data_IF_069646171254
#
_entry.id   IF_069646171254
#
_cell.length_a   1.000
_cell.length_b   1.000
_cell.length_c   1.000
_cell.angle_alpha   90.00
_cell.angle_beta   90.00
_cell.angle_gamma   90.00
#
_symmetry.space_group_name_H-M   'P 1'
#
loop_
_entity.id
_entity.type
_entity.pdbx_description
1 polymer ?
#
# COMPACT_ATOMS: atom_id res chain seq x y z
N UNK A 1 57.28 45.54 -33.36
CA UNK A 1 56.91 44.24 -32.85
C UNK A 1 56.58 44.02 -31.85
N UNK A 2 55.35 44.06 -31.53
CA UNK A 2 54.95 44.23 -30.28
C UNK A 2 53.46 43.22 -29.47
N UNK A 3 54.38 42.41 -29.33
CA UNK A 3 53.23 40.89 -29.05
C UNK A 3 52.08 41.64 -27.91
N UNK A 4 50.78 41.39 -27.82
CA UNK A 4 49.77 42.12 -27.15
C UNK A 4 49.42 40.10 -26.21
N UNK A 5 49.44 40.02 -24.85
CA UNK A 5 49.24 38.84 -24.66
C UNK A 5 47.74 39.12 -23.77
N UNK A 6 46.75 38.47 -24.53
CA UNK A 6 45.08 38.76 -24.19
C UNK A 6 45.33 37.43 -22.85
N UNK A 7 45.12 38.73 -21.42
CA UNK A 7 44.69 37.10 -20.38
C UNK A 7 43.32 36.98 -20.34
N UNK A 8 42.94 35.90 -20.86
CA UNK A 8 40.81 35.55 -20.48
C UNK A 8 41.16 35.15 -18.88
N UNK A 9 40.07 36.10 -18.44
CA UNK A 9 39.83 35.54 -17.19
C UNK A 9 38.67 34.41 -17.38
N UNK A 10 38.64 33.17 -16.96
CA UNK A 10 37.51 32.31 -17.04
C UNK A 10 36.91 32.29 -15.78
N UNK A 11 35.34 32.83 -15.63
CA UNK A 11 34.61 33.48 -14.54
C UNK A 11 34.07 31.19 -14.67
N UNK A 12 34.97 30.37 -13.36
CA UNK A 12 33.81 29.15 -13.19
C UNK A 12 32.99 29.91 -12.30
N UNK A 13 31.86 29.89 -13.01
CA UNK A 13 30.21 29.99 -12.15
C UNK A 13 30.35 28.21 -11.58
N UNK A 14 30.53 28.34 -10.03
CA UNK A 14 30.01 27.42 -9.39
C UNK A 14 28.08 27.62 -9.42
N UNK A 15 28.17 26.44 -10.95
CA UNK A 15 25.99 26.31 -10.51
C UNK A 15 26.07 25.25 -9.40
N UNK A 16 25.46 25.88 -8.03
CA UNK A 16 24.82 25.05 -6.94
C UNK A 16 23.60 24.50 -7.58
N UNK A 17 23.79 23.41 -7.51
CA UNK A 17 22.78 22.57 -8.29
C UNK A 17 22.17 22.54 -6.77
N UNK A 18 21.25 23.07 -5.80
CA UNK A 18 19.95 22.99 -5.20
C UNK A 18 19.41 21.53 -5.37
N UNK A 19 19.90 20.84 -4.84
CA UNK A 19 19.68 19.10 -5.28
C UNK A 19 18.04 19.60 -4.53
N UNK A 20 16.90 19.84 -5.18
CA UNK A 20 15.70 19.66 -4.23
C UNK A 20 15.35 18.03 -4.23
N UNK A 21 15.34 18.35 -2.98
CA UNK A 21 15.38 17.22 -1.79
C UNK A 21 14.31 16.86 -2.78
N UNK A 22 13.72 15.49 -3.67
CA UNK A 22 12.52 14.73 -3.78
C UNK A 22 11.97 14.09 -2.94
N UNK A 23 10.94 14.31 -2.18
CA UNK A 23 10.12 13.69 -1.00
C UNK A 23 10.20 12.24 -1.42
N UNK A 24 10.90 11.33 -0.51
CA UNK A 24 11.40 10.33 -0.24
C UNK A 24 9.93 9.65 -0.51
N UNK A 25 9.92 7.97 -1.35
CA UNK A 25 8.74 7.94 -1.52
C UNK A 25 8.07 7.21 -0.65
N UNK A 26 6.86 7.05 -0.43
CA UNK A 26 6.09 6.24 0.96
C UNK A 26 6.72 5.18 1.17
N UNK A 27 7.13 4.91 2.81
CA UNK A 27 8.36 3.58 3.36
C UNK A 27 7.42 3.11 4.41
N UNK A 28 7.35 2.16 4.56
CA UNK A 28 6.96 1.23 6.07
C UNK A 28 8.17 1.43 6.48
N UNK A 29 8.06 1.39 7.70
CA UNK A 29 9.11 1.68 8.84
C UNK A 29 8.53 1.22 10.26
N UNK A 30 9.67 0.73 10.84
CA UNK A 30 9.49 0.84 12.52
C UNK A 30 10.35 1.50 13.41
N UNK A 31 9.63 1.95 14.35
CA UNK A 31 10.82 2.45 15.62
C UNK A 31 11.24 1.17 16.62
N UNK A 32 12.59 1.28 16.61
CA UNK A 32 13.74 0.09 17.35
C UNK A 32 14.07 0.99 18.40
N UNK A 33 13.92 0.50 19.49
CA UNK A 33 14.89 1.26 20.84
C UNK A 33 15.97 0.55 20.80
N UNK A 34 17.38 1.41 21.14
CA UNK A 34 18.20 0.86 21.04
C UNK A 34 19.32 0.60 22.22
N UNK A 35 20.27 -0.45 22.46
CA UNK A 35 20.41 -0.29 23.42
C UNK A 35 22.40 0.49 23.52
N UNK A 36 22.39 1.09 24.66
CA UNK A 36 23.32 1.65 25.27
C UNK A 36 24.36 0.73 24.51
N UNK A 37 25.60 1.59 23.61
CA UNK A 37 26.64 1.51 23.36
C UNK A 37 27.94 1.78 23.49
N UNK A 38 29.27 2.01 24.07
CA UNK A 38 30.56 2.44 24.32
C UNK A 38 30.81 3.13 23.23
N UNK A 39 30.65 4.35 22.46
CA UNK A 39 31.38 5.19 21.64
C UNK A 39 32.77 5.22 21.39
N UNK A 40 33.02 4.98 20.24
CA UNK A 40 34.92 5.79 20.21
C UNK A 40 35.28 7.09 20.84
N UNK A 41 35.96 7.13 22.37
CA UNK A 41 36.52 8.25 23.01
C UNK A 41 35.47 8.36 24.01
N UNK A 42 34.13 8.00 23.81
CA UNK A 42 33.57 7.74 25.62
C UNK A 42 33.61 7.07 26.71
N UNK A 43 33.49 7.51 27.77
CA UNK A 43 34.02 7.13 29.22
C UNK A 43 32.66 5.95 29.45
N UNK A 44 31.24 6.16 29.10
CA UNK A 44 30.33 5.40 29.67
C UNK A 44 29.42 4.80 28.14
N UNK A 45 28.36 4.41 28.16
CA UNK A 45 27.62 3.85 27.03
C UNK A 45 26.78 4.80 26.90
N UNK A 46 26.16 5.04 25.88
CA UNK A 46 25.46 6.19 25.92
C UNK A 46 24.28 5.29 24.58
N UNK A 47 23.21 6.27 24.41
CA UNK A 47 22.56 6.10 23.07
C UNK A 47 22.92 6.65 21.97
N UNK A 48 23.02 6.25 20.51
CA UNK A 48 23.25 6.69 19.51
C UNK A 48 22.06 7.03 18.41
N UNK A 49 20.88 6.48 18.65
CA UNK A 49 19.70 7.09 18.02
C UNK A 49 19.59 7.90 17.59
N UNK A 50 19.07 8.53 16.38
CA UNK A 50 17.93 9.51 16.29
C UNK A 50 16.98 10.28 16.39
N UNK A 51 16.42 9.49 17.79
CA UNK A 51 14.86 10.00 17.67
C UNK A 51 14.99 9.40 19.43
N UNK A 52 14.50 10.85 20.14
CA UNK A 52 14.49 10.80 21.51
C UNK A 52 13.44 9.99 22.02
N UNK A 53 12.20 9.83 21.65
CA UNK A 53 10.39 9.34 21.65
C UNK A 53 10.40 8.76 20.81
N UNK A 54 10.02 7.51 20.81
CA UNK A 54 9.48 6.57 20.01
C UNK A 54 9.11 7.19 18.64
N UNK A 55 10.29 7.65 17.71
CA UNK A 55 11.05 8.21 16.58
C UNK A 55 9.82 9.01 16.51
N UNK A 56 9.15 9.81 17.37
CA UNK A 56 8.52 11.09 16.67
C UNK A 56 8.88 12.40 17.01
N UNK A 57 10.23 12.64 17.83
CA UNK A 57 10.83 13.91 17.75
C UNK A 57 12.10 13.37 17.24
N UNK A 58 13.06 14.15 16.33
CA UNK A 58 14.40 13.70 16.50
C UNK A 58 14.94 14.14 17.62
N UNK A 59 16.02 14.21 17.63
CA UNK A 59 17.22 14.25 18.82
C UNK A 59 18.26 14.42 17.63
N UNK A 60 18.80 15.68 17.62
CA UNK A 60 19.85 16.12 16.62
C UNK A 60 21.29 16.58 17.25
N UNK A 61 21.81 15.67 18.46
CA UNK A 61 22.58 15.14 18.80
C UNK A 61 22.60 13.86 18.52
N UNK A 62 21.96 12.77 18.05
CA UNK A 62 21.65 11.38 17.81
C UNK A 62 22.71 11.01 19.33
N UNK A 63 21.56 11.07 20.30
CA UNK A 63 21.63 10.68 22.12
C UNK A 63 20.29 9.97 22.06
N UNK A 64 19.74 9.87 20.97
CA UNK A 64 18.28 9.15 21.02
C UNK A 64 18.33 7.86 21.53
N UNK A 65 16.91 7.15 22.35
CA UNK A 65 17.00 5.35 22.31
C UNK A 65 16.63 4.81 21.56
N UNK A 66 15.72 5.56 20.36
CA UNK A 66 14.92 4.81 19.21
C UNK A 66 15.84 5.58 17.93
N UNK A 67 15.94 4.55 16.93
CA UNK A 67 16.19 4.52 15.70
C UNK A 67 15.06 4.03 14.85
N UNK A 68 14.74 5.00 13.32
CA UNK A 68 13.94 4.61 12.45
C UNK A 68 14.28 3.70 11.61
N UNK A 69 13.55 2.57 11.56
CA UNK A 69 14.25 1.66 10.51
C UNK A 69 13.30 1.20 9.29
N UNK A 70 13.33 1.27 7.78
CA UNK A 70 12.65 1.29 7.01
C UNK A 70 12.27 -0.69 6.93
N UNK A 71 10.97 -1.02 6.52
CA UNK A 71 10.73 -2.46 5.78
C UNK A 71 9.99 -2.69 7.88
N UNK A 72 9.14 -3.77 7.75
CA UNK A 72 8.58 -4.50 8.97
C UNK A 72 9.54 -5.00 9.58
N UNK A 73 9.50 -5.56 10.89
CA UNK A 73 10.35 -6.73 11.35
C UNK A 73 9.69 -7.82 11.63
N UNK A 74 10.14 -9.05 12.52
CA UNK A 74 9.97 -10.14 12.56
C UNK A 74 8.62 -10.56 12.42
N UNK A 75 7.75 -9.76 13.27
CA UNK A 75 5.78 -9.60 13.24
C UNK A 75 5.74 -8.87 11.79
N UNK A 76 5.85 -9.51 10.58
CA UNK A 76 5.16 -8.73 9.12
C UNK A 76 4.28 -8.85 8.94
N UNK A 77 3.25 -9.94 9.57
CA UNK A 77 1.97 -10.61 8.94
C UNK A 77 0.78 -9.82 9.46
N UNK A 78 -0.13 -9.36 8.59
CA UNK A 78 -1.24 -8.54 8.57
C UNK A 78 -2.72 -9.37 7.92
N UNK A 79 -3.44 -9.00 8.82
CA UNK A 79 -5.38 -9.05 7.92
C UNK A 79 -5.96 -7.88 7.67
N UNK A 80 -6.52 -8.06 7.05
CA UNK A 80 -7.46 -6.33 6.26
C UNK A 80 -8.67 -7.23 6.38
N UNK A 81 -9.67 -6.58 6.73
CA UNK A 81 -11.76 -6.37 6.85
C UNK A 81 -12.06 -5.52 5.82
N UNK A 82 -12.97 -5.52 5.03
CA UNK A 82 -13.89 -4.21 4.33
C UNK A 82 -14.44 -3.90 6.06
N UNK A 83 -14.51 -2.91 6.08
CA UNK A 83 -15.43 -1.72 6.70
C UNK A 83 -16.48 -1.30 5.87
N UNK A 84 -17.54 -0.55 6.20
CA UNK A 84 -18.93 -0.19 5.48
C UNK A 84 -18.08 0.89 4.73
N UNK A 85 -18.92 1.43 3.37
CA UNK A 85 -19.51 0.48 2.24
C UNK A 85 -19.22 -1.12 2.38
N UNK A 86 -20.00 -1.67 1.84
CA UNK A 86 -20.09 -3.42 1.29
C UNK A 86 -19.00 -2.98 0.13
N UNK A 87 -18.33 -4.21 -0.37
CA UNK A 87 -17.18 -3.63 -1.61
C UNK A 87 -18.02 -4.25 -2.77
N UNK A 88 -17.60 -3.50 -3.99
CA UNK A 88 -18.33 -3.96 -4.78
C UNK A 88 -17.30 -3.21 -6.00
N UNK A 89 -17.69 -4.18 -6.64
CA UNK A 89 -16.95 -4.40 -8.30
C UNK A 89 -17.83 -4.33 -8.99
N UNK A 90 -17.56 -3.00 -10.02
CA UNK A 90 -18.37 -2.41 -11.36
C UNK A 90 -17.66 -2.45 -12.21
N UNK A 91 -18.17 -2.88 -13.36
CA UNK A 91 -17.53 -2.39 -15.06
C UNK A 91 -17.75 -1.36 -15.55
N UNK A 92 -17.55 -0.83 -16.39
CA UNK A 92 -18.05 0.69 -17.29
C UNK A 92 -18.92 0.44 -18.06
N UNK A 93 -19.48 -1.03 -18.50
CA UNK A 93 -20.44 -1.29 -18.85
C UNK A 93 -21.72 -1.33 -17.64
N UNK A 94 -21.45 -1.46 -16.54
CA UNK A 94 -22.33 -0.94 -15.60
C UNK A 94 -22.78 -2.69 -14.97
N UNK A 95 -22.42 -3.69 -14.97
CA UNK A 95 -22.40 -4.34 -14.28
C UNK A 95 -21.67 -4.45 -12.99
N UNK A 96 -22.67 -4.95 -12.20
CA UNK A 96 -22.04 -5.04 -10.32
C UNK A 96 -21.85 -6.33 -9.95
N UNK A 97 -20.92 -6.61 -9.29
CA UNK A 97 -20.98 -8.12 -8.18
C UNK A 97 -20.47 -6.95 -7.06
N UNK A 98 -21.88 -7.72 -6.32
CA UNK A 98 -21.66 -6.73 -4.60
C UNK A 98 -21.42 -7.83 -3.64
N UNK A 99 -20.57 -8.14 -2.76
CA UNK A 99 -19.99 -8.28 -1.85
C UNK A 99 -20.17 -8.14 -0.21
N UNK A 100 -20.68 -8.33 0.47
CA UNK A 100 -21.05 -8.78 1.59
C UNK A 100 -19.44 -8.46 2.39
N UNK A 101 -18.84 -8.77 2.38
CA UNK A 101 -17.66 -9.01 3.17
C UNK A 101 -16.18 -9.09 1.76
N UNK A 102 -15.01 -7.89 2.33
CA UNK A 102 -13.81 -8.15 1.71
C UNK A 102 -12.91 -8.67 2.60
N UNK A 103 -11.89 -9.80 2.67
CA UNK A 103 -10.96 -9.70 3.84
C UNK A 103 -9.44 -10.46 2.70
N UNK A 104 -8.39 -10.13 3.46
CA UNK A 104 -7.58 -10.68 3.34
C UNK A 104 -6.22 -10.96 3.98
N UNK A 105 -5.24 -11.89 4.23
CA UNK A 105 -4.39 -12.32 5.00
C UNK A 105 -2.75 -11.91 4.23
N UNK A 106 -2.07 -11.77 4.90
CA UNK A 106 -0.73 -11.31 4.44
C UNK A 106 0.51 -10.93 5.47
N UNK A 107 1.59 -10.68 4.29
CA UNK A 107 3.22 -9.98 4.98
C UNK A 107 3.35 -8.77 4.51
N UNK A 108 4.02 -8.37 4.95
CA UNK A 108 5.02 -7.25 4.26
C UNK A 108 6.28 -8.00 4.28
N UNK A 109 6.74 -7.48 2.94
CA UNK A 109 8.10 -8.52 2.27
C UNK A 109 9.36 -7.26 1.98
N UNK A 110 9.06 -6.13 2.66
CA UNK A 110 9.80 -5.04 2.80
C UNK A 110 9.50 -3.51 2.60
N UNK A 111 10.17 -2.51 2.78
CA UNK A 111 9.64 -1.06 3.06
C UNK A 111 8.62 -0.98 2.30
N UNK A 112 8.17 -0.70 0.97
CA UNK A 112 7.12 -0.81 -0.19
C UNK A 112 6.84 -2.00 -0.66
N UNK A 113 6.68 -3.08 -0.11
CA UNK A 113 6.01 -4.49 -1.00
C UNK A 113 5.57 -5.25 0.24
N UNK A 114 4.25 -5.58 -0.10
CA UNK A 114 3.66 -6.77 0.63
C UNK A 114 2.94 -8.18 -0.21
N UNK A 115 2.72 -9.27 0.52
CA UNK A 115 2.12 -10.56 -0.80
C UNK A 115 0.62 -10.44 0.39
N UNK A 116 -0.08 -10.43 -0.43
CA UNK A 116 -1.19 -11.24 0.36
C UNK A 116 -1.69 -12.77 -0.29
N UNK A 117 -1.32 -13.58 0.70
CA UNK A 117 -1.32 -15.00 0.83
C UNK A 117 -2.82 -15.35 0.18
N UNK A 118 -3.93 -14.88 0.66
CA UNK A 118 -5.39 -14.97 0.49
C UNK A 118 -6.04 -13.83 0.63
N UNK A 119 -6.69 -13.93 -0.55
CA UNK A 119 -7.66 -12.57 -0.57
C UNK A 119 -9.30 -13.22 -0.88
N UNK A 120 -9.73 -13.16 -0.17
CA UNK A 120 -11.70 -13.16 -0.28
C UNK A 120 -12.46 -12.44 -0.24
N UNK A 121 -13.17 -12.69 -1.23
CA UNK A 121 -14.74 -12.00 -1.61
C UNK A 121 -16.10 -12.86 -0.85
N UNK A 122 -16.74 -12.53 0.19
CA UNK A 122 -17.59 -13.47 0.14
C UNK A 122 -19.24 -12.74 0.59
N UNK A 123 -20.23 -13.67 0.00
CA UNK A 123 -21.66 -12.95 0.16
C UNK A 123 -21.93 -12.51 -1.21
N UNK A 124 -20.68 -12.25 -2.31
CA UNK A 124 -21.12 -12.43 -3.74
C UNK A 124 -21.85 -12.33 -4.21
N UNK A 125 -22.92 -10.91 -5.19
CA UNK A 125 -23.38 -11.67 -6.19
C UNK A 125 -23.95 -10.16 -6.92
N UNK A 126 -24.13 -10.89 -8.35
CA UNK A 126 -24.26 -10.12 -9.35
C UNK A 126 -26.35 -9.93 -9.79
N UNK A 127 -26.99 -8.84 -9.48
CA UNK A 127 -28.48 -9.19 -10.06
C UNK A 127 -28.92 -9.73 -9.28
N UNK A 128 -29.01 -10.38 -7.78
CA UNK A 128 -29.10 -11.20 -7.06
C UNK A 128 -28.87 -12.33 -7.00
N UNK A 129 -27.89 -13.04 -7.72
CA UNK A 129 -27.47 -14.08 -8.26
C UNK A 129 -26.34 -14.51 -7.37
N UNK A 130 -26.10 -15.81 -6.71
CA UNK A 130 -24.43 -15.75 -6.42
C UNK A 130 -23.67 -15.63 -7.57
N UNK A 131 -22.07 -15.14 -7.10
CA UNK A 131 -21.14 -15.19 -7.96
C UNK A 131 -20.29 -16.37 -7.20
N UNK A 132 -19.50 -17.09 -7.34
CA UNK A 132 -18.74 -17.89 -6.89
C UNK A 132 -17.41 -19.21 -7.82
N UNK A 133 -16.22 -19.15 -7.46
CA UNK A 133 -15.49 -19.94 -7.92
C UNK A 133 -15.27 -21.34 -7.79
N UNK A 134 -16.66 -21.72 -6.43
CA UNK A 134 -16.57 -23.80 -6.61
C UNK A 134 -18.09 -23.50 -6.13
N UNK A 135 -18.57 -24.49 -6.87
CA UNK A 135 -20.24 -24.42 -6.63
C UNK A 135 -20.64 -24.99 -5.10
N UNK A 136 -19.79 -25.52 -4.47
CA UNK A 136 -19.84 -25.70 -2.73
C UNK A 136 -19.42 -24.97 -1.86
N UNK A 137 -19.37 -23.24 -2.38
CA UNK A 137 -18.93 -22.41 -1.91
C UNK A 137 -19.89 -20.93 -2.41
N UNK A 138 -20.90 -21.09 -2.35
CA UNK A 138 -21.92 -19.86 -2.88
C UNK A 138 -21.53 -18.83 -2.56
N UNK A 139 -21.46 -17.62 -3.14
CA UNK A 139 -20.96 -16.45 -2.67
C UNK A 139 -19.31 -16.04 -2.53
N UNK A 140 -18.40 -16.92 -2.82
CA UNK A 140 -17.14 -17.07 -2.03
C UNK A 140 -16.36 -17.13 -3.66
N UNK A 141 -15.71 -16.10 -3.49
CA UNK A 141 -14.37 -15.75 -4.53
C UNK A 141 -12.64 -15.51 -3.39
N UNK A 142 -12.46 -16.64 -4.23
CA UNK A 142 -10.68 -16.36 -3.10
C UNK A 142 -9.87 -16.44 -4.47
N UNK A 143 -8.76 -15.82 -4.16
CA UNK A 143 -7.54 -14.87 -4.83
C UNK A 143 -6.58 -15.52 -3.94
N UNK A 144 -5.03 -15.96 -4.81
CA UNK A 144 -4.12 -16.24 -4.04
C UNK A 144 -2.91 -15.36 -4.58
N UNK A 145 -1.96 -15.27 -4.18
CA UNK A 145 -0.38 -14.83 -4.01
C UNK A 145 -0.99 -13.18 -5.16
N UNK A 146 -1.26 -12.47 -4.56
CA UNK A 146 -1.70 -10.92 -4.54
C UNK A 146 -0.57 -10.21 -4.36
N UNK A 147 0.28 -9.60 -5.07
CA UNK A 147 1.57 -8.56 -4.82
C UNK A 147 0.83 -7.25 -4.57
N UNK A 148 1.25 -6.41 -3.67
CA UNK A 148 1.55 -5.38 -3.02
C UNK A 148 2.51 -4.30 -3.51
N UNK A 149 2.83 -2.73 -4.08
CA UNK A 149 3.78 -2.05 -4.32
C UNK A 149 2.82 -0.90 -3.69
N UNK A 150 3.68 -0.13 -2.56
CA UNK A 150 3.51 0.87 -2.09
C UNK A 150 3.93 2.39 -3.11
N UNK A 151 2.95 3.22 -3.33
CA UNK A 151 3.36 4.17 -3.90
C UNK A 151 2.69 5.38 -3.51
N UNK A 152 3.04 6.74 -4.42
CA UNK A 152 2.55 8.24 -3.98
C UNK A 152 1.81 8.67 -4.60
N UNK A 153 0.64 9.56 -4.22
CA UNK A 153 -0.17 10.30 -4.92
C UNK A 153 -0.08 11.51 -4.72
N UNK A 154 0.03 12.42 -5.99
CA UNK A 154 0.23 14.10 -5.69
C UNK A 154 -1.43 14.17 -5.11
N UNK A 155 -1.70 14.55 -3.49
CA UNK A 155 -2.90 14.93 -2.64
C UNK A 155 -3.40 16.65 -2.71
N UNK A 156 -3.95 16.95 -2.61
CA UNK A 156 -4.03 18.27 -2.66
C UNK A 156 -3.94 19.10 -1.21
N UNK A 157 -2.94 17.82 -0.35
CA UNK A 157 -2.47 18.15 0.99
C UNK A 157 -0.96 17.70 1.30
N UNK A 158 -0.41 17.49 -0.07
CA UNK A 158 0.78 17.02 -0.39
C UNK A 158 1.17 15.21 -1.03
N UNK A 159 1.85 14.93 -0.90
CA UNK A 159 2.35 12.93 -1.19
C UNK A 159 1.11 12.58 -0.15
N UNK A 160 0.34 11.05 -0.76
CA UNK A 160 -0.38 10.25 -0.03
C UNK A 160 0.19 9.31 -0.68
N UNK A 161 0.16 8.31 0.39
CA UNK A 161 0.51 7.10 0.35
C UNK A 161 -0.82 5.96 -0.51
N UNK A 162 -0.24 5.22 -1.23
CA UNK A 162 -0.96 4.18 -1.86
C UNK A 162 -0.44 3.09 -2.30
N UNK A 163 -1.51 1.67 -2.41
CA UNK A 163 -1.37 0.45 -2.50
C UNK A 163 -1.63 0.02 -4.04
N UNK A 164 -0.69 -0.17 -4.96
CA UNK A 164 -1.11 -0.55 -5.75
C UNK A 164 -1.21 -2.36 -5.92
N UNK A 165 -2.17 -3.22 -5.84
CA UNK A 165 -2.63 -4.73 -6.18
C UNK A 165 -2.39 -5.64 -7.14
N UNK A 166 -1.79 -5.94 -7.40
CA UNK A 166 -1.73 -6.71 -8.37
C UNK A 166 -1.53 -8.29 -8.99
N UNK A 167 -1.40 -9.06 -9.76
CA UNK A 167 -1.45 -10.44 -9.79
C UNK A 167 -0.65 -10.43 -11.21
N UNK A 168 -0.01 -11.70 -11.63
CA UNK A 168 0.61 -12.01 -13.00
C UNK A 168 -0.91 -13.06 -13.61
N UNK A 169 -1.29 -12.72 -14.50
CA UNK A 169 -2.56 -13.31 -15.12
C UNK A 169 -3.82 -12.99 -14.52
N UNK A 170 -4.71 -13.91 -14.38
CA UNK A 170 -6.04 -13.74 -14.03
C UNK A 170 -5.81 -14.41 -12.56
N UNK A 171 -6.01 -13.32 -11.78
CA UNK A 171 -6.75 -13.03 -10.39
C UNK A 171 -7.56 -14.14 -9.74
N UNK A 172 -8.88 -14.32 -10.79
CA UNK A 172 -9.81 -15.28 -10.28
C UNK A 172 -10.69 -15.64 -11.41
N UNK A 173 -10.89 -16.89 -11.87
CA UNK A 173 -12.08 -17.29 -12.40
C UNK A 173 -13.32 -18.22 -11.87
N UNK A 174 -14.55 -17.24 -11.76
CA UNK A 174 -15.28 -17.29 -11.26
C UNK A 174 -17.10 -17.57 -12.00
N UNK A 175 -17.91 -17.59 -11.33
CA UNK A 175 -19.38 -17.68 -12.35
C UNK A 175 -20.09 -17.14 -11.24
N UNK A 176 -21.41 -16.05 -12.24
CA UNK A 176 -22.27 -15.61 -11.75
C UNK A 176 -23.70 -16.51 -12.36
N UNK A 177 -24.94 -16.47 -11.05
CA UNK A 177 -25.66 -16.95 -12.22
C UNK A 177 -25.96 -18.28 -11.66
N UNK A 178 -27.20 -18.68 -12.11
CA UNK A 178 -27.68 -20.26 -11.77
C UNK A 178 -26.81 -21.35 -12.38
N UNK A 179 -26.74 -22.34 -11.80
CA UNK A 179 -25.72 -23.94 -11.97
C UNK A 179 -25.91 -23.79 -13.27
N UNK A 180 -27.01 -23.79 -14.03
CA UNK A 180 -28.33 -23.90 -15.61
C UNK A 180 -27.36 -23.79 -16.30
N UNK A 181 -27.37 -22.03 -16.24
CA UNK A 181 -26.80 -20.74 -17.16
C UNK A 181 -25.90 -19.85 -16.42
N UNK A 182 -24.47 -20.63 -16.20
CA UNK A 182 -23.66 -19.28 -14.95
C UNK A 182 -23.07 -18.85 -16.26
N UNK A 183 -22.85 -17.57 -16.00
CA UNK A 183 -21.82 -16.32 -17.00
C UNK A 183 -20.40 -16.50 -16.09
N UNK A 184 -19.54 -16.91 -17.06
CA UNK A 184 -17.84 -17.32 -16.53
C UNK A 184 -17.70 -15.47 -16.82
N UNK A 185 -16.62 -15.33 -15.81
CA UNK A 185 -15.48 -13.66 -15.35
C UNK A 185 -14.38 -14.44 -14.62
N UNK A 186 -13.54 -13.41 -15.28
CA UNK A 186 -12.12 -13.69 -15.53
C UNK A 186 -11.64 -12.20 -14.97
N UNK A 187 -11.34 -12.27 -13.31
CA UNK A 187 -10.69 -11.10 -12.89
C UNK A 187 -9.21 -10.82 -13.23
N UNK A 188 -8.26 -9.55 -14.06
CA UNK A 188 -7.37 -9.50 -14.20
C UNK A 188 -6.30 -8.16 -13.71
N UNK A 189 -5.42 -7.98 -13.74
CA UNK A 189 -5.24 -6.41 -13.95
C UNK A 189 -4.36 -6.32 -12.36
N UNK A 190 -4.48 -4.83 -12.16
CA UNK A 190 -4.11 -4.30 -10.73
C UNK A 190 -5.48 -3.18 -10.30
N UNK A 191 -5.25 -2.70 -9.43
CA UNK A 191 -6.52 -2.16 -8.43
C UNK A 191 -5.45 -1.14 -7.88
N UNK A 192 -5.91 0.06 -7.27
CA UNK A 192 -5.13 1.00 -6.50
C UNK A 192 -6.09 1.46 -5.27
N UNK A 193 -5.70 1.10 -4.61
CA UNK A 193 -6.10 1.64 -2.85
C UNK A 193 -5.56 2.57 -2.38
N UNK A 194 -6.06 3.60 -1.83
CA UNK A 194 -5.49 4.61 -1.16
C UNK A 194 -5.21 4.44 0.49
N UNK A 195 -4.23 4.90 0.79
CA UNK A 195 -4.06 4.39 2.43
C UNK A 195 -4.38 5.89 2.58
N UNK A 196 -5.64 5.50 4.10
CA UNK A 196 -6.16 7.06 4.44
C UNK A 196 -6.18 6.84 6.42
N UNK A 197 -7.04 7.79 6.42
CA UNK A 197 -7.08 7.70 8.10
C UNK A 197 -8.22 7.39 8.56
N UNK A 198 -8.31 6.17 9.25
CA UNK A 198 -9.62 6.25 10.14
C UNK A 198 -10.32 6.96 11.20
N UNK A 199 -11.21 6.78 11.43
CA UNK A 199 -12.54 7.88 12.62
C UNK A 199 -10.71 7.67 14.26
N UNK A 200 -10.15 8.56 14.67
CA UNK A 200 -9.61 8.34 15.22
C UNK A 200 -8.01 7.46 15.68
N UNK A 201 -7.76 6.67 14.31
CA UNK A 201 -6.33 6.40 13.54
C UNK A 201 -5.62 6.88 12.31
N UNK A 202 -4.59 7.51 12.73
CA UNK A 202 -3.04 7.88 12.91
C UNK A 202 -2.99 8.50 11.09
N UNK A 203 -2.06 9.66 11.03
CA UNK A 203 -1.71 10.06 10.41
C UNK A 203 -0.46 9.02 9.63
N UNK A 204 -0.91 9.52 7.88
CA UNK A 204 0.32 8.74 7.43
C UNK A 204 1.47 9.80 8.12
N UNK A 205 2.75 9.05 8.65
CA UNK A 205 3.84 9.54 8.95
C UNK A 205 3.58 9.91 10.76
N UNK A 206 2.79 8.24 11.16
CA UNK A 206 2.63 7.91 12.90
C UNK A 206 2.50 6.22 12.87
N UNK A 207 3.13 6.12 14.00
CA UNK A 207 3.38 4.98 14.59
C UNK A 207 1.63 4.50 14.45
N UNK A 208 1.36 3.28 13.68
CA UNK A 208 -0.39 2.29 14.32
C UNK A 208 0.15 1.42 14.04
N UNK A 209 -0.73 0.63 14.59
CA UNK A 209 -1.16 -1.05 14.10
C UNK A 209 -1.86 -1.01 13.51
N UNK A 210 -2.77 0.11 12.93
CA UNK A 210 -4.08 -0.12 12.19
C UNK A 210 -3.41 0.62 10.76
N UNK A 211 -3.95 0.81 9.64
CA UNK A 211 -4.31 1.52 8.38
C UNK A 211 -5.23 1.03 7.88
N UNK A 212 -5.74 2.11 7.42
CA UNK A 212 -6.95 2.03 6.29
C UNK A 212 -7.08 2.24 5.33
N UNK A 213 -7.20 1.38 3.70
CA UNK A 213 -7.08 1.29 2.29
C UNK A 213 -8.36 1.71 1.87
N UNK A 214 -8.25 2.81 1.35
CA UNK A 214 -10.08 3.18 0.39
C UNK A 214 -9.82 2.94 -0.83
N UNK A 215 -10.63 2.09 -1.37
CA UNK A 215 -10.65 1.20 -2.79
C UNK A 215 -12.26 2.76 -3.25
N UNK A 216 -11.79 3.19 -4.61
CA UNK A 216 -13.02 4.13 -4.75
C UNK A 216 -13.11 3.69 -6.25
N UNK A 217 -14.18 3.92 -6.83
CA UNK A 217 -14.41 3.57 -8.46
C UNK A 217 -15.57 4.37 -8.99
N UNK A 218 -15.79 5.08 -9.78
CA UNK A 218 -16.70 5.50 -10.47
C UNK A 218 -17.19 5.24 -11.89
N UNK A 219 -18.56 4.62 -11.79
CA UNK A 219 -18.98 3.83 -13.28
C UNK A 219 -18.22 2.94 -13.25
N UNK A 220 -17.65 1.99 -12.87
CA UNK A 220 -16.25 1.06 -13.23
C UNK A 220 -14.87 1.38 -13.44
N UNK A 221 -14.69 2.97 -13.42
CA UNK A 221 -13.06 3.39 -13.33
C UNK A 221 -12.62 3.30 -11.92
N UNK A 222 -11.58 2.80 -11.58
CA UNK A 222 -10.77 3.36 -10.01
C UNK A 222 -10.20 4.62 -10.06
N UNK A 223 -10.52 5.04 -9.21
CA UNK A 223 -10.35 6.39 -8.37
C UNK A 223 -9.25 6.11 -7.21
N UNK A 224 -7.74 6.57 -7.51
CA UNK A 224 -7.07 7.04 -8.85
C UNK A 224 -7.03 6.24 -10.00
N UNK A 225 -6.52 6.77 -11.26
CA UNK A 225 -6.68 5.40 -12.55
C UNK A 225 -5.15 5.44 -12.23
N UNK A 226 -4.39 5.98 -11.78
CA UNK A 226 -2.69 6.10 -11.52
C UNK A 226 -2.20 6.61 -10.47
N UNK A 227 -0.88 6.27 -9.69
CA UNK A 227 -0.33 7.39 -9.14
C UNK A 227 0.83 7.60 -9.70
N UNK A 228 1.32 8.98 -10.17
CA UNK A 228 2.39 9.13 -10.24
C UNK A 228 3.53 9.55 -9.41
N UNK A 229 4.50 8.53 -9.85
CA UNK A 229 6.46 8.56 -9.56
C UNK A 229 6.71 7.95 -8.60
N UNK A 230 7.15 7.05 -8.90
CA UNK A 230 8.58 6.50 -7.95
C UNK A 230 7.92 4.75 -7.95
N UNK A 231 8.79 4.03 -8.66
CA UNK A 231 9.59 4.07 -9.43
C UNK A 231 8.75 4.84 -10.96
N UNK A 232 7.30 4.50 -11.10
CA UNK A 232 7.16 4.85 -12.27
C UNK A 232 5.28 5.43 -12.13
N UNK A 233 5.11 5.70 -13.22
CA UNK A 233 3.94 5.61 -12.88
C UNK A 233 2.89 4.42 -13.59
N UNK A 234 1.70 4.05 -12.34
CA UNK A 234 1.41 2.72 -12.35
C UNK A 234 -0.04 2.99 -12.61
N UNK A 235 -0.37 2.42 -13.44
CA UNK A 235 -2.23 2.51 -13.64
C UNK A 235 -3.26 1.65 -13.27
N UNK A 236 -4.09 1.61 -12.77
CA UNK A 236 -5.15 0.90 -12.37
C UNK A 236 -5.41 -0.08 -13.77
N UNK A 237 -5.67 -1.36 -14.06
CA UNK A 237 -5.67 -2.13 -15.28
C UNK A 237 -6.68 -2.84 -15.11
N UNK A 238 -7.80 -3.24 -13.64
CA UNK A 238 -8.34 -3.95 -13.07
C UNK A 238 -9.36 -3.97 -14.62
N UNK A 239 -9.59 -5.69 -14.92
CA UNK A 239 -10.70 -5.71 -16.35
C UNK A 239 -11.36 -7.17 -15.52
N UNK A 240 -12.61 -7.39 -16.12
CA UNK A 240 -13.57 -8.63 -16.13
C UNK A 240 -13.02 -9.01 -17.73
N UNK A 241 -13.31 -10.19 -17.87
CA UNK A 241 -13.64 -10.92 -18.92
C UNK A 241 -14.37 -11.71 -18.77
N UNK A 242 -15.49 -12.21 -20.15
CA UNK A 242 -16.54 -12.83 -20.33
C UNK A 242 -15.94 -14.23 -21.20
N UNK A 243 -15.39 -15.01 -20.87
CA UNK A 243 -15.65 -16.38 -21.80
C UNK A 243 -16.84 -16.76 -21.74
N UNK A 244 -17.21 -17.80 -23.35
CA UNK A 244 -15.89 -17.56 -24.14
C UNK A 244 -15.88 -16.23 -24.82
N UNK A 245 -16.77 -15.52 -24.91
CA UNK A 245 -16.58 -13.71 -25.58
C UNK A 245 -15.21 -13.16 -25.18
N UNK A 246 -14.83 -12.90 -26.50
CA UNK A 246 -13.79 -11.74 -25.95
C UNK A 246 -13.81 -10.59 -25.59
N UNK A 247 -15.09 -10.41 -25.16
CA UNK A 247 -15.54 -8.90 -24.51
C UNK A 247 -14.37 -8.54 -23.21
N UNK A 248 -14.27 -7.82 -22.90
CA UNK A 248 -13.32 -7.35 -22.28
C UNK A 248 -13.72 -6.19 -21.38
N UNK A 249 -14.22 -6.02 -20.30
CA UNK A 249 -14.80 -4.80 -19.49
C UNK A 249 -13.63 -4.19 -18.31
N UNK A 250 -13.20 -2.39 -18.43
CA UNK A 250 -12.88 -2.08 -17.27
C UNK A 250 -13.60 -2.36 -16.41
N UNK A 251 -13.05 -2.51 -14.90
CA UNK A 251 -13.82 -2.68 -13.98
C UNK A 251 -12.40 -1.72 -12.53
N UNK A 252 -13.83 -1.36 -11.82
CA UNK A 252 -13.60 -0.19 -10.22
C UNK A 252 -13.61 -1.52 -9.30
N UNK A 253 -13.29 -1.77 -8.31
CA UNK A 253 -13.19 -1.73 -6.89
C UNK A 253 -13.88 -0.77 -5.93
N UNK A 254 -14.73 -0.94 -5.40
CA UNK A 254 -15.00 0.23 -3.99
C UNK A 254 -15.06 -0.47 -2.66
N UNK A 255 -14.35 -0.31 -1.65
CA UNK A 255 -14.14 -0.72 -0.32
C UNK A 255 -13.43 -0.20 0.04
N UNK A 256 -13.73 0.19 1.78
CA UNK A 256 -12.78 0.90 2.75
C UNK A 256 -12.78 -0.32 3.41
N UNK A 257 -11.28 -0.46 3.61
CA UNK A 257 -10.48 -2.31 4.19
C UNK A 257 -9.70 -1.42 5.26
N UNK A 258 -9.76 -2.11 6.66
CA UNK A 258 -8.98 -1.79 7.83
C UNK A 258 -7.97 -2.68 7.81
N UNK A 259 -7.02 -2.46 7.72
CA UNK A 259 -5.75 -3.59 7.75
C UNK A 259 -4.84 -3.26 9.18
N UNK A 260 -4.89 -4.40 10.04
CA UNK A 260 -3.95 -4.56 11.24
C UNK A 260 -3.01 -5.52 11.47
N UNK A 261 -2.04 -4.95 11.71
CA UNK A 261 -0.39 -5.31 11.57
C UNK A 261 -0.40 -6.06 12.88
N UNK A 262 0.55 -7.43 12.75
CA UNK A 262 0.62 -8.72 13.84
C UNK A 262 -0.26 -9.30 14.08
N UNK A 263 -1.45 -9.54 13.44
CA UNK A 263 -2.51 -10.49 13.33
C UNK A 263 -1.97 -12.18 12.34
N UNK A 264 -1.35 -12.66 13.39
CA UNK A 264 -1.06 -14.30 12.72
C UNK A 264 -1.16 -15.44 13.87
N UNK A 265 -1.84 -14.79 15.15
CA UNK A 265 -2.29 -15.45 16.07
C UNK A 265 -3.96 -15.17 16.85
N UNK A 266 -5.07 -16.16 17.61
CA UNK A 266 -5.79 -15.34 18.35
C UNK A 266 -5.58 -14.45 19.37
N UNK A 267 -7.18 -13.49 19.21
CA UNK A 267 -7.02 -12.63 20.12
C UNK A 267 -6.46 -12.25 21.22
N UNK A 268 -5.74 -13.64 21.91
CA UNK A 268 -4.98 -13.50 22.89
C UNK A 268 -3.64 -12.49 23.42
N UNK A 269 -3.15 -12.16 22.32
CA UNK A 269 -1.64 -12.03 21.71
C UNK A 269 -1.98 -10.52 21.55
N UNK A 270 -3.02 -9.72 21.54
CA UNK A 270 -3.02 -8.29 21.04
C UNK A 270 -2.02 -7.64 21.73
N UNK A 271 -1.52 -7.58 22.87
CA UNK A 271 0.06 -6.86 23.39
C UNK A 271 1.22 -7.48 22.59
N UNK A 272 1.23 -8.19 21.23
CA UNK A 272 2.80 -7.80 20.25
C UNK A 272 2.92 -7.34 19.20
N UNK A 273 1.57 -6.49 19.08
CA UNK A 273 1.21 -6.46 17.82
C UNK A 273 2.75 -4.71 17.37
N UNK A 274 3.47 -5.40 16.51
CA UNK A 274 4.10 -4.37 15.54
C UNK A 274 4.01 -3.01 15.46
N UNK A 275 4.00 -1.90 16.04
CA UNK A 275 4.00 -0.70 15.23
C UNK A 275 4.26 -0.52 13.87
N UNK A 276 3.50 0.02 12.61
CA UNK A 276 4.57 0.37 11.45
C UNK A 276 4.06 1.72 11.35
N UNK A 277 4.93 2.47 10.77
CA UNK A 277 4.38 3.88 10.32
C UNK A 277 4.64 3.72 8.71
N UNK A 278 3.55 4.48 7.89
CA UNK A 278 3.93 4.58 6.63
C UNK A 278 4.30 6.35 6.28
N UNK A 279 5.79 6.71 6.20
CA UNK A 279 6.60 7.90 6.20
C UNK A 279 5.92 8.31 4.92
N UNK A 280 5.81 9.44 4.50
CA UNK A 280 5.38 10.12 3.21
C UNK A 280 6.60 11.16 3.07
N UNK A 281 7.55 11.62 4.42
CA UNK A 281 8.50 12.60 4.33
C UNK A 281 9.69 12.07 4.64
N UNK A 282 10.77 12.45 4.26
CA UNK A 282 11.97 12.19 4.31
C UNK A 282 12.24 12.55 5.73
N UNK A 283 13.31 11.29 6.31
CA UNK A 283 14.19 11.40 7.80
C UNK A 283 14.84 13.03 7.65
N UNK A 284 14.36 13.46 8.51
CA UNK A 284 15.27 15.25 8.72
C UNK A 284 16.37 14.56 9.54
#
# INVERSE_FOLDING_TARGET
>A
MAAAVALACAALGTMAFASLAAAAPPEIGRCVALEKTLGEGEKKPHYHGAYGNNCTKPNANHHGKYEWMPGPGPANHFFAISDEPEPVLETVGGQKIECSIMSWEGEYTGAKSLTIKKFFLQGCTSNGKGCQQNPAKEGEIEVTEIEGELGGLKGPKGLEAAWVLKKSGTWQTFACGTTENPTIEQLEGSVIGVVTKGEGFGDVNRMSRESFINFKQTHGKQEPESFEGMPANVLSTMEIKFPPATTTEQTGLSALVESASGLGKPIEEEQNREKLEIRTKPVA
#
